data_IF_823810837563
#
_entry.id   IF_823810837563
#
_cell.length_a   1.000
_cell.length_b   1.000
_cell.length_c   1.000
_cell.angle_alpha   90.00
_cell.angle_beta   90.00
_cell.angle_gamma   90.00
#
_symmetry.space_group_name_H-M   'P 1'
#
loop_
_entity.id
_entity.type
_entity.pdbx_description
1 polymer ?
#
# COMPACT_ATOMS: atom_id res chain seq x y z
N UNK A 1 18.40 -22.46 2.78
CA UNK A 1 19.02 -22.09 4.11
C UNK A 1 18.29 -20.09 3.80
N UNK A 2 18.23 -19.66 4.84
CA UNK A 2 17.65 -18.40 4.81
C UNK A 2 18.32 -17.11 4.21
N UNK A 3 19.38 -17.11 4.61
CA UNK A 3 20.88 -16.17 4.11
C UNK A 3 20.61 -15.17 4.66
N UNK A 4 21.49 -14.78 5.14
CA UNK A 4 21.77 -13.14 5.82
C UNK A 4 21.51 -12.02 5.11
N UNK A 5 21.16 -10.91 5.52
CA UNK A 5 20.48 -10.70 6.83
C UNK A 5 18.87 -11.42 7.53
N UNK A 6 18.59 -11.40 8.78
CA UNK A 6 18.14 -12.19 9.33
C UNK A 6 17.57 -11.26 10.68
N UNK A 7 16.24 -11.45 10.65
CA UNK A 7 15.47 -11.15 12.06
C UNK A 7 14.75 -11.70 12.92
N UNK A 8 15.51 -11.96 14.46
CA UNK A 8 15.39 -12.61 15.29
C UNK A 8 13.59 -11.71 15.96
N UNK A 9 12.57 -12.38 16.07
CA UNK A 9 11.56 -12.33 16.96
C UNK A 9 10.97 -12.81 17.57
N UNK A 10 10.78 -12.54 18.82
CA UNK A 10 9.76 -13.39 20.33
C UNK A 10 8.78 -13.95 19.55
N UNK A 11 8.25 -15.33 19.82
CA UNK A 11 7.07 -15.99 19.60
C UNK A 11 5.91 -15.27 19.99
N UNK A 12 6.13 -15.16 21.59
CA UNK A 12 5.24 -14.55 22.35
C UNK A 12 5.18 -12.63 22.10
N UNK A 13 5.87 -12.17 21.30
CA UNK A 13 5.94 -10.63 21.26
C UNK A 13 5.05 -10.03 20.31
N UNK A 14 4.40 -8.62 20.55
CA UNK A 14 3.61 -7.85 19.59
C UNK A 14 4.46 -6.13 19.46
N UNK A 15 4.03 -5.71 18.89
CA UNK A 15 4.57 -4.17 18.67
C UNK A 15 6.07 -3.63 18.90
N UNK A 16 6.88 -4.61 18.17
CA UNK A 16 8.07 -4.35 17.84
C UNK A 16 9.49 -4.31 18.69
N UNK A 17 8.87 -4.93 19.90
CA UNK A 17 9.92 -5.10 21.03
C UNK A 17 10.20 -6.86 21.09
N UNK A 18 11.56 -6.78 21.27
CA UNK A 18 12.67 -8.16 21.11
C UNK A 18 12.57 -8.16 19.70
N UNK A 19 12.53 -7.66 19.09
CA UNK A 19 13.34 -7.64 17.32
C UNK A 19 15.05 -7.40 17.05
N UNK A 20 15.90 -7.95 16.75
CA UNK A 20 17.39 -7.79 16.67
C UNK A 20 17.67 -8.11 15.16
N UNK A 21 18.23 -7.07 14.46
CA UNK A 21 18.66 -7.68 13.07
C UNK A 21 20.40 -8.10 13.04
N UNK A 22 20.34 -9.20 12.43
CA UNK A 22 21.70 -10.19 12.33
C UNK A 22 22.03 -10.19 10.73
N UNK A 23 23.14 -9.57 10.56
CA UNK A 23 23.79 -9.46 9.48
C UNK A 23 25.03 -10.85 9.07
N UNK A 24 25.34 -11.60 9.95
CA UNK A 24 26.11 -12.74 10.06
C UNK A 24 25.99 -13.31 11.17
N UNK A 25 26.47 -14.71 11.30
CA UNK A 25 26.60 -16.22 12.40
C UNK A 25 27.21 -15.34 13.60
N UNK A 26 28.08 -14.56 13.53
CA UNK A 26 28.66 -13.83 14.86
C UNK A 26 27.40 -13.19 15.64
N UNK A 27 26.75 -12.05 14.81
CA UNK A 27 25.54 -11.46 15.44
C UNK A 27 24.47 -12.01 15.66
N UNK A 28 24.50 -13.09 15.34
CA UNK A 28 23.35 -14.13 15.09
C UNK A 28 23.28 -14.67 16.42
N UNK A 29 24.25 -15.31 17.17
CA UNK A 29 24.69 -16.48 18.02
C UNK A 29 24.71 -15.25 18.98
N UNK A 30 24.83 -14.06 19.52
CA UNK A 30 24.59 -13.34 20.65
C UNK A 30 23.34 -12.55 20.65
N UNK A 31 22.70 -12.27 19.77
CA UNK A 31 21.76 -11.42 19.25
C UNK A 31 21.05 -12.71 19.36
N UNK A 32 20.87 -14.29 19.64
CA UNK A 32 19.79 -14.69 19.11
C UNK A 32 19.53 -14.86 21.82
N UNK A 33 20.47 -15.10 22.23
CA UNK A 33 20.40 -15.02 23.34
C UNK A 33 19.99 -13.82 24.01
N UNK A 34 20.15 -12.67 23.50
CA UNK A 34 19.69 -11.40 24.47
C UNK A 34 18.14 -11.53 23.81
N UNK A 35 18.16 -11.89 22.63
CA UNK A 35 16.41 -12.24 22.09
C UNK A 35 15.44 -13.08 23.19
N UNK A 36 15.92 -13.87 23.44
CA UNK A 36 15.63 -15.22 24.41
C UNK A 36 15.02 -14.60 25.61
N UNK A 37 16.34 -13.35 26.22
CA UNK A 37 15.93 -13.62 27.58
C UNK A 37 15.31 -12.32 27.52
N UNK A 38 15.42 -11.11 26.82
CA UNK A 38 14.32 -9.90 26.42
C UNK A 38 12.90 -11.15 26.29
N UNK A 39 12.71 -12.11 25.22
CA UNK A 39 11.35 -12.14 25.51
C UNK A 39 10.81 -12.87 26.87
N UNK A 40 11.19 -13.77 27.38
CA UNK A 40 11.24 -14.36 28.75
C UNK A 40 11.10 -13.23 29.99
N UNK A 41 11.95 -12.04 29.62
CA UNK A 41 11.18 -11.31 30.80
C UNK A 41 9.95 -10.23 30.34
N UNK A 42 9.30 -10.03 29.38
CA UNK A 42 8.91 -9.45 28.87
C UNK A 42 7.46 -10.33 28.60
N UNK A 43 7.67 -11.13 28.27
CA UNK A 43 6.58 -11.93 27.89
C UNK A 43 6.37 -13.44 28.63
N UNK A 44 7.08 -13.61 29.34
CA UNK A 44 7.32 -15.12 29.98
C UNK A 44 7.28 -16.26 29.14
N UNK A 45 7.89 -16.17 27.95
CA UNK A 45 8.22 -17.15 26.84
C UNK A 45 9.28 -16.88 26.07
N UNK A 46 10.59 -17.84 26.41
CA UNK A 46 11.95 -17.59 25.52
C UNK A 46 11.67 -18.12 24.31
N UNK A 47 10.79 -18.04 23.74
CA UNK A 47 10.41 -18.60 22.37
C UNK A 47 10.37 -17.29 21.48
N UNK A 48 11.89 -17.92 20.18
CA UNK A 48 12.02 -17.06 19.32
C UNK A 48 11.87 -17.91 18.11
N UNK A 49 12.24 -16.56 16.61
CA UNK A 49 11.65 -17.61 15.85
C UNK A 49 12.98 -16.39 14.60
N UNK A 50 13.50 -16.71 13.58
CA UNK A 50 14.16 -16.36 12.61
C UNK A 50 13.56 -15.84 11.46
N UNK A 51 13.51 -15.42 10.87
CA UNK A 51 13.15 -14.57 9.28
C UNK A 51 14.31 -13.48 8.56
N UNK A 52 13.97 -14.08 7.03
CA UNK A 52 14.55 -12.75 6.49
C UNK A 52 14.29 -11.39 7.13
N UNK A 53 15.50 -10.52 7.12
CA UNK A 53 15.29 -9.37 7.36
C UNK A 53 15.42 -8.72 5.89
N UNK A 54 14.29 -7.77 5.39
CA UNK A 54 14.29 -7.11 4.32
C UNK A 54 14.89 -5.73 5.02
N UNK A 55 15.65 -5.31 3.97
CA UNK A 55 15.97 -3.60 4.20
C UNK A 55 15.39 -3.04 3.28
N UNK A 56 14.88 -2.16 3.65
CA UNK A 56 14.04 -0.99 3.07
C UNK A 56 12.81 -1.49 2.00
N UNK A 57 12.09 -2.29 2.33
CA UNK A 57 11.40 -3.29 1.59
C UNK A 57 10.08 -2.11 0.79
N UNK A 58 10.07 -2.48 -0.25
CA UNK A 58 8.72 -1.80 -0.80
C UNK A 58 7.96 -3.15 -0.64
N UNK A 59 6.56 -2.45 -0.44
CA UNK A 59 5.35 -3.05 -0.46
C UNK A 59 4.54 -3.12 -1.98
N UNK A 60 4.72 -4.30 -2.44
CA UNK A 60 4.59 -4.40 -3.84
C UNK A 60 3.23 -5.54 -3.61
N UNK A 61 2.10 -5.39 -4.35
CA UNK A 61 0.94 -6.52 -4.45
C UNK A 61 0.52 -6.34 -5.79
N UNK A 62 -0.14 -8.28 -6.35
CA UNK A 62 -0.82 -8.22 -7.30
C UNK A 62 -2.14 -8.64 -7.66
N UNK A 63 -2.79 -7.47 -8.15
CA UNK A 63 -4.50 -8.03 -8.48
C UNK A 63 -4.79 -9.34 -9.00
N UNK A 64 -5.16 -10.01 -8.49
CA UNK A 64 -5.97 -11.40 -9.28
C UNK A 64 -7.32 -10.92 -9.57
N UNK A 65 -7.97 -11.75 -10.42
CA UNK A 65 -9.24 -11.94 -10.58
C UNK A 65 -9.46 -13.82 -11.32
N UNK A 66 -10.26 -14.21 -10.15
CA UNK A 66 -10.24 -15.34 -10.76
C UNK A 66 -12.12 -16.03 -10.81
N UNK A 67 -12.19 -17.27 -11.71
CA UNK A 67 -13.56 -17.49 -11.80
C UNK A 67 -13.60 -19.25 -11.48
N UNK A 68 -14.94 -19.00 -11.43
CA UNK A 68 -15.42 -21.08 -10.96
C UNK A 68 -14.56 -21.77 -12.33
N UNK A 69 -14.69 -21.45 -13.19
CA UNK A 69 -14.54 -22.32 -14.88
C UNK A 69 -12.97 -22.60 -15.19
N UNK A 70 -12.36 -22.35 -14.14
CA UNK A 70 -10.12 -22.10 -14.15
C UNK A 70 -9.84 -21.01 -14.48
N UNK A 71 -10.22 -20.45 -15.33
CA UNK A 71 -10.01 -18.85 -15.33
C UNK A 71 -9.42 -17.86 -14.28
N UNK A 72 -8.11 -17.88 -14.19
CA UNK A 72 -6.99 -16.86 -13.27
C UNK A 72 -6.20 -15.81 -14.23
N UNK A 73 -6.79 -14.44 -13.85
CA UNK A 73 -5.81 -13.37 -14.53
C UNK A 73 -5.47 -12.76 -13.28
N UNK A 74 -4.22 -12.15 -13.52
CA UNK A 74 -3.53 -11.14 -12.64
C UNK A 74 -3.28 -9.32 -13.62
N UNK A 75 -3.83 -8.38 -12.64
CA UNK A 75 -4.47 -7.31 -13.75
C UNK A 75 -2.99 -5.82 -13.38
N UNK A 76 -1.90 -6.60 -13.22
CA UNK A 76 -0.43 -5.48 -12.59
C UNK A 76 -0.42 -5.98 -11.21
N UNK A 77 0.48 -5.06 -10.69
CA UNK A 77 1.35 -4.55 -9.94
C UNK A 77 0.81 -3.33 -9.07
N UNK A 78 0.56 -2.80 -7.78
CA UNK A 78 0.32 -1.49 -6.73
C UNK A 78 1.79 -1.52 -6.52
N UNK A 79 2.44 -0.59 -5.86
CA UNK A 79 3.26 0.01 -4.69
C UNK A 79 1.99 0.75 -3.96
N UNK A 80 2.27 0.26 -2.72
CA UNK A 80 1.93 0.54 -1.50
C UNK A 80 2.77 1.19 -0.81
N UNK A 81 3.95 1.10 -0.94
CA UNK A 81 4.96 1.42 -0.12
C UNK A 81 5.12 2.57 0.74
N UNK A 82 4.51 3.52 0.65
CA UNK A 82 3.58 5.05 1.09
C UNK A 82 3.06 4.73 1.96
N UNK A 83 3.41 4.38 3.51
CA UNK A 83 2.70 3.94 4.71
C UNK A 83 3.20 4.67 5.82
N UNK A 84 2.16 4.78 7.05
CA UNK A 84 2.57 5.39 8.55
C UNK A 84 1.86 4.33 9.37
N UNK A 85 3.15 3.88 10.20
CA UNK A 85 2.74 2.55 11.61
C UNK A 85 1.87 1.65 10.66
N UNK A 86 2.26 1.00 9.45
CA UNK A 86 1.87 -0.05 8.35
C UNK A 86 0.45 0.11 7.95
N UNK A 87 0.10 1.32 7.87
CA UNK A 87 -1.08 1.94 7.22
C UNK A 87 -1.12 2.79 5.93
N UNK A 88 -1.40 1.88 4.80
CA UNK A 88 -1.08 2.70 2.97
C UNK A 88 -1.66 4.12 3.30
N UNK A 89 -1.28 5.37 3.12
CA UNK A 89 -1.39 6.29 2.63
C UNK A 89 -1.94 6.89 1.31
N UNK A 90 -0.36 6.63 0.13
CA UNK A 90 -0.69 6.33 -0.88
C UNK A 90 -0.22 4.96 -1.69
N UNK A 91 -0.74 4.72 -2.81
CA UNK A 91 -0.61 3.74 -3.79
C UNK A 91 -0.70 4.46 -5.30
N UNK A 92 0.50 3.87 -5.76
CA UNK A 92 0.55 3.87 -7.13
C UNK A 92 0.19 2.94 -8.25
N UNK A 93 0.39 2.77 -9.62
CA UNK A 93 0.32 1.52 -10.37
C UNK A 93 0.68 2.13 -11.60
N UNK A 94 1.13 1.76 -12.58
CA UNK A 94 2.17 0.68 -11.83
C UNK A 94 3.30 0.92 -11.00
N UNK A 95 4.16 -0.15 -10.61
CA UNK A 95 5.35 0.35 -9.70
C UNK A 95 6.57 1.11 -10.68
N UNK A 96 6.71 1.93 -9.56
CA UNK A 96 8.08 2.77 -10.38
C UNK A 96 9.24 1.67 -10.08
N UNK A 97 9.39 0.58 -9.67
CA UNK A 97 10.32 0.01 -8.76
C UNK A 97 10.14 -1.57 -9.97
N UNK A 98 9.35 -1.62 -10.44
CA UNK A 98 8.83 -3.14 -11.44
C UNK A 98 8.91 -3.11 -12.92
N UNK A 99 9.92 -3.19 -13.10
CA UNK A 99 9.87 -3.52 -14.74
C UNK A 99 9.34 -4.64 -15.32
N UNK A 100 9.14 -5.04 -16.28
CA UNK A 100 8.23 -6.03 -17.53
C UNK A 100 8.52 -7.12 -16.77
N UNK A 101 9.53 -7.52 -16.67
CA UNK A 101 10.03 -8.86 -16.40
C UNK A 101 10.21 -8.99 -14.73
N UNK A 102 10.21 -8.50 -14.01
CA UNK A 102 9.88 -8.32 -12.22
C UNK A 102 8.48 -8.76 -12.33
N UNK A 103 7.34 -7.73 -12.83
CA UNK A 103 6.36 -7.55 -13.10
C UNK A 103 5.40 -9.04 -13.68
N UNK A 104 6.06 -9.58 -15.00
CA UNK A 104 5.45 -10.89 -15.33
C UNK A 104 5.72 -11.92 -13.87
N UNK A 105 7.47 -12.35 -13.18
CA UNK A 105 7.51 -12.93 -11.93
C UNK A 105 6.62 -13.22 -10.31
N UNK A 106 6.02 -11.84 -10.49
CA UNK A 106 5.17 -11.49 -9.37
C UNK A 106 4.18 -12.27 -10.42
N UNK A 107 3.41 -11.80 -10.96
CA UNK A 107 2.35 -12.15 -11.45
C UNK A 107 2.28 -13.79 -11.32
N UNK A 108 2.99 -14.10 -11.92
CA UNK A 108 3.24 -15.91 -12.07
C UNK A 108 2.93 -16.22 -11.05
N UNK A 109 3.71 -15.54 -9.90
CA UNK A 109 3.76 -16.49 -8.50
C UNK A 109 2.35 -15.90 -7.74
N UNK A 110 1.81 -15.13 -7.88
CA UNK A 110 0.47 -14.81 -7.68
C UNK A 110 -0.43 -15.79 -8.02
N UNK A 111 -0.39 -16.15 -8.88
CA UNK A 111 -1.44 -16.69 -10.25
C UNK A 111 -1.21 -18.00 -9.44
N UNK A 112 0.05 -18.78 -9.31
CA UNK A 112 0.47 -19.86 -8.47
C UNK A 112 -0.07 -20.12 -7.10
N UNK A 113 -0.09 -18.91 -6.49
CA UNK A 113 -0.90 -18.89 -4.90
C UNK A 113 -2.24 -19.19 -5.15
N UNK A 114 -2.94 -18.39 -6.13
CA UNK A 114 -4.28 -18.42 -6.19
C UNK A 114 -4.81 -19.63 -6.41
N UNK A 115 -4.06 -20.64 -7.57
CA UNK A 115 -4.31 -22.30 -8.16
C UNK A 115 -4.09 -22.86 -7.03
N UNK A 116 -3.50 -22.58 -5.94
CA UNK A 116 -2.98 -23.57 -4.51
C UNK A 116 -4.66 -23.68 -3.84
N UNK A 117 -5.10 -22.43 -4.01
CA UNK A 117 -6.35 -22.40 -2.99
C UNK A 117 -7.67 -22.27 -3.49
N UNK A 118 -7.67 -22.76 -5.04
CA UNK A 118 -8.27 -22.66 -6.20
C UNK A 118 -9.53 -21.60 -5.68
N UNK A 119 -8.87 -19.86 -5.67
CA UNK A 119 -9.37 -19.04 -5.29
C UNK A 119 -10.49 -18.89 -6.47
N UNK A 120 -11.57 -17.45 -6.01
CA UNK A 120 -12.72 -17.11 -6.95
C UNK A 120 -13.18 -15.91 -6.52
N UNK A 121 -13.24 -14.87 -7.59
CA UNK A 121 -13.46 -13.40 -7.34
C UNK A 121 -12.27 -12.47 -7.53
N UNK A 122 -12.42 -11.19 -7.25
CA UNK A 122 -10.96 -10.31 -6.71
C UNK A 122 -10.43 -10.59 -5.48
N UNK A 123 -8.87 -10.49 -5.18
CA UNK A 123 -8.25 -11.17 -4.39
C UNK A 123 -7.10 -10.30 -4.53
N UNK A 124 -5.68 -10.30 -3.75
CA UNK A 124 -4.56 -9.27 -3.73
C UNK A 124 -3.81 -10.31 -3.34
N UNK A 125 -2.77 -10.81 -3.66
CA UNK A 125 -1.38 -11.00 -3.14
C UNK A 125 -0.47 -10.07 -2.63
N UNK A 126 -0.32 -9.86 -1.59
CA UNK A 126 0.99 -8.91 -1.24
C UNK A 126 2.61 -9.38 -1.07
N UNK A 127 3.32 -8.79 -1.28
CA UNK A 127 4.92 -9.28 -1.34
C UNK A 127 5.37 -7.92 -0.73
N UNK A 128 6.68 -8.48 0.29
CA UNK A 128 7.86 -7.24 0.14
C UNK A 128 8.95 -7.64 -0.98
N UNK A 129 9.24 -6.54 -1.81
CA UNK A 129 10.40 -6.27 -2.30
C UNK A 129 11.65 -6.06 -2.06
N UNK A 130 12.53 -6.84 -1.92
CA UNK A 130 13.88 -6.23 -1.72
C UNK A 130 14.91 -5.55 -2.40
N UNK A 131 15.68 -4.45 -2.02
CA UNK A 131 16.66 -3.79 -3.15
C UNK A 131 17.29 -4.69 -4.08
N UNK A 132 17.08 -6.00 -3.95
CA UNK A 132 17.71 -6.49 -5.10
C UNK A 132 17.16 -7.31 -6.03
N UNK A 133 15.48 -6.84 -6.21
CA UNK A 133 14.47 -7.31 -6.47
C UNK A 133 13.92 -8.59 -6.36
N UNK A 134 14.21 -9.47 -4.90
CA UNK A 134 14.03 -10.55 -4.92
C UNK A 134 12.40 -10.20 -3.84
N UNK A 135 11.47 -10.70 -3.64
CA UNK A 135 10.09 -10.61 -3.39
C UNK A 135 9.73 -11.76 -2.44
N UNK A 136 9.34 -11.06 -1.45
CA UNK A 136 8.92 -12.52 -0.48
C UNK A 136 7.56 -12.60 -0.57
N UNK A 137 6.67 -13.50 -0.35
CA UNK A 137 5.54 -13.37 0.14
C UNK A 137 4.83 -12.82 1.14
N UNK A 138 3.72 -11.85 1.48
CA UNK A 138 3.56 -11.88 2.93
C UNK A 138 2.01 -12.14 3.56
N UNK A 139 1.07 -11.64 2.51
CA UNK A 139 -0.57 -11.77 3.06
C UNK A 139 -1.18 -12.09 1.59
N UNK A 140 -2.05 -12.59 1.14
CA UNK A 140 -3.11 -12.66 0.22
C UNK A 140 -4.47 -12.09 1.22
N UNK A 141 -5.51 -10.77 0.71
CA UNK A 141 -6.07 -10.34 1.03
C UNK A 141 -6.85 -10.61 0.10
N UNK A 142 -8.36 -11.66 0.89
CA UNK A 142 -9.69 -12.84 -0.27
C UNK A 142 -10.29 -11.75 -0.29
N UNK A 143 -10.54 -10.36 -1.01
CA UNK A 143 -11.52 -9.17 -1.02
C UNK A 143 -10.75 -7.95 -1.90
N UNK A 144 -11.78 -7.38 -1.94
CA UNK A 144 -11.38 -6.03 -2.83
C UNK A 144 -10.36 -5.02 -1.83
N UNK A 145 -9.65 -4.55 -2.51
CA UNK A 145 -8.79 -3.68 -1.22
C UNK A 145 -9.22 -2.25 -1.92
N UNK A 146 -8.67 -1.05 -0.67
CA UNK A 146 -8.97 0.26 -0.92
C UNK A 146 -8.45 0.87 -2.30
N UNK A 147 -7.42 0.30 -2.45
CA UNK A 147 -6.84 1.04 -3.61
C UNK A 147 -6.60 0.37 -4.98
N UNK A 148 -7.84 -0.35 -5.30
CA UNK A 148 -8.17 -1.00 -6.63
C UNK A 148 -8.68 0.03 -7.75
N UNK A 149 -9.13 1.21 -7.62
CA UNK A 149 -8.95 1.62 -8.71
C UNK A 149 -7.61 2.26 -9.12
N UNK A 150 -6.69 2.23 -8.84
CA UNK A 150 -5.18 2.56 -9.79
C UNK A 150 -4.71 1.18 -10.80
N UNK A 151 -5.68 -0.24 -10.14
CA UNK A 151 -5.57 -0.78 -11.21
C UNK A 151 -6.65 -0.77 -12.19
N UNK A 152 -7.92 -0.52 -11.98
CA UNK A 152 -8.87 -0.05 -12.56
C UNK A 152 -8.18 0.69 -13.63
N UNK A 153 -7.97 2.01 -13.42
CA UNK A 153 -7.50 3.49 -14.11
C UNK A 153 -6.48 2.93 -15.26
N UNK A 154 -5.90 2.44 -14.83
CA UNK A 154 -4.99 1.98 -15.40
C UNK A 154 -5.18 0.69 -16.62
N UNK A 155 -5.72 -0.38 -16.10
CA UNK A 155 -6.62 -1.59 -17.29
C UNK A 155 -7.58 -1.27 -17.88
N UNK A 156 -8.41 -0.40 -17.22
CA UNK A 156 -9.62 -0.16 -18.05
C UNK A 156 -10.83 -1.07 -17.30
N UNK A 157 -10.32 -1.75 -16.78
CA UNK A 157 -10.98 -3.48 -16.42
C UNK A 157 -11.97 -2.74 -14.93
N UNK A 158 -13.71 -2.35 -14.41
CA UNK A 158 -13.86 -2.76 -13.72
C UNK A 158 -14.21 -4.08 -12.39
N UNK A 159 -13.11 -3.99 -11.55
CA UNK A 159 -13.05 -5.61 -10.57
C UNK A 159 -14.24 -5.01 -9.81
N UNK A 160 -15.03 -4.37 -9.85
CA UNK A 160 -16.30 -4.49 -8.52
C UNK A 160 -17.59 -5.62 -9.90
N UNK A 161 -17.87 -4.75 -10.94
CA UNK A 161 -18.57 -5.59 -11.67
C UNK A 161 -17.84 -6.35 -12.32
N UNK A 162 -17.06 -7.14 -12.16
CA UNK A 162 -16.10 -8.45 -12.23
C UNK A 162 -16.76 -9.09 -11.70
N UNK A 163 -16.20 -9.22 -10.09
CA UNK A 163 -16.60 -9.39 -9.10
C UNK A 163 -18.35 -9.54 -8.80
N UNK A 164 -18.93 -8.58 -9.54
CA UNK A 164 -20.53 -9.47 -9.40
C UNK A 164 -20.47 -10.35 -10.24
N UNK A 165 -20.61 -10.13 -11.62
CA UNK A 165 -20.21 -11.07 -13.10
C UNK A 165 -19.86 -12.81 -12.45
N UNK A 166 -18.34 -12.68 -11.62
CA UNK A 166 -18.19 -14.03 -11.04
C UNK A 166 -18.98 -14.61 -10.37
N UNK A 167 -19.77 -13.87 -9.12
CA UNK A 167 -20.57 -14.31 -7.88
C UNK A 167 -21.91 -14.64 -8.49
N UNK A 168 -22.30 -14.30 -10.07
CA UNK A 168 -23.39 -14.83 -10.69
C UNK A 168 -23.45 -15.66 -11.12
N UNK A 169 -22.16 -16.50 -11.71
CA UNK A 169 -21.82 -17.74 -12.09
C UNK A 169 -21.20 -17.68 -13.48
N UNK A 170 -20.94 -16.27 -13.75
CA UNK A 170 -20.31 -15.86 -15.16
C UNK A 170 -19.28 -16.27 -15.28
N UNK A 171 -18.58 -16.79 -16.81
CA UNK A 171 -17.59 -16.94 -17.28
C UNK A 171 -16.44 -15.42 -17.07
N UNK A 172 -15.30 -14.97 -16.70
CA UNK A 172 -14.47 -14.41 -17.56
C UNK A 172 -14.01 -14.07 -18.17
N UNK A 173 -14.54 -13.22 -19.32
CA UNK A 173 -14.22 -13.12 -20.67
C UNK A 173 -13.10 -12.92 -21.65
N UNK A 174 -11.96 -12.29 -20.11
CA UNK A 174 -10.86 -11.80 -20.55
C UNK A 174 -10.32 -12.72 -20.41
N UNK A 175 -8.76 -12.88 -21.19
CA UNK A 175 -7.60 -13.46 -21.27
C UNK A 175 -6.38 -13.16 -20.61
N UNK A 176 -5.09 -13.29 -20.20
CA UNK A 176 -3.70 -12.86 -19.91
C UNK A 176 -3.45 -11.30 -20.92
N UNK A 177 -3.76 -11.96 -22.27
CA UNK A 177 -3.21 -11.21 -22.74
C UNK A 177 -4.11 -10.10 -23.13
N UNK A 178 -5.46 -9.66 -23.02
CA UNK A 178 -5.92 -8.74 -22.82
C UNK A 178 -5.88 -7.81 -21.85
N UNK A 179 -4.82 -7.96 -20.90
CA UNK A 179 -4.57 -6.87 -19.90
C UNK A 179 -3.60 -6.00 -20.32
N UNK A 180 -3.72 -4.90 -20.68
CA UNK A 180 -3.07 -4.02 -21.43
C UNK A 180 -2.55 -2.75 -19.96
N UNK A 181 -1.63 -2.63 -19.36
CA UNK A 181 -1.48 -1.74 -18.51
C UNK A 181 -1.25 -0.63 -19.65
N UNK A 182 -1.57 0.45 -19.27
CA UNK A 182 -1.40 2.09 -19.92
C UNK A 182 -1.59 3.20 -18.97
N UNK A 183 -0.53 3.85 -19.13
CA UNK A 183 -0.34 5.62 -18.35
C UNK A 183 0.20 4.97 -17.08
N UNK A 184 -0.03 5.59 -16.00
CA UNK A 184 0.19 5.52 -14.57
C UNK A 184 -1.21 5.94 -13.64
N UNK A 185 -1.00 5.64 -12.84
CA UNK A 185 -2.94 6.23 -11.68
C UNK A 185 -2.03 5.97 -10.36
N UNK A 186 -2.34 7.04 -9.51
CA UNK A 186 -1.80 7.17 -7.71
C UNK A 186 -3.36 7.60 -7.28
N UNK A 187 -3.37 6.91 -5.91
CA UNK A 187 -4.59 7.10 -4.88
C UNK A 187 -3.53 7.62 -3.64
N UNK A 188 -4.53 9.20 -3.37
CA UNK A 188 -4.08 9.16 -2.36
C UNK A 188 -5.19 9.31 -1.11
N UNK A 189 -5.15 8.78 0.03
CA UNK A 189 -6.15 8.30 1.16
C UNK A 189 -6.74 9.98 1.73
N UNK A 190 -7.42 10.21 1.83
CA UNK A 190 -7.51 11.92 2.05
C UNK A 190 -8.40 11.22 3.52
N UNK A 191 -7.53 11.77 4.52
CA UNK A 191 -8.48 11.30 5.87
C UNK A 191 -8.20 12.55 6.67
N UNK A 192 -9.76 12.85 7.54
CA UNK A 192 -9.93 13.35 8.55
C UNK A 192 -8.58 13.38 9.76
N UNK A 193 -7.72 13.62 9.21
CA UNK A 193 -6.45 14.09 9.91
C UNK A 193 -5.52 15.15 9.83
N UNK A 194 -5.27 16.10 11.23
CA UNK A 194 -4.19 16.69 11.01
C UNK A 194 -2.61 16.17 11.03
N UNK A 195 -2.15 16.33 10.05
CA UNK A 195 -0.69 15.86 9.41
C UNK A 195 0.66 16.43 9.87
N UNK A 196 -0.14 17.82 10.92
CA UNK A 196 0.76 18.76 11.36
C UNK A 196 0.94 18.55 12.99
N UNK A 197 0.24 17.75 13.63
CA UNK A 197 0.20 17.17 14.48
C UNK A 197 -0.12 16.03 14.55
N UNK A 198 1.16 15.03 14.55
CA UNK A 198 1.46 13.94 14.24
C UNK A 198 -0.12 12.39 13.89
N UNK A 199 -0.81 13.56 12.96
CA UNK A 199 -2.08 12.56 11.96
C UNK A 199 -3.11 12.45 13.31
N UNK A 200 -3.23 13.65 14.32
CA UNK A 200 -4.72 13.13 15.39
C UNK A 200 -5.14 13.44 14.55
N UNK A 201 -6.60 12.34 15.06
CA UNK A 201 -7.94 12.37 14.10
C UNK A 201 -8.60 13.43 14.70
N UNK A 202 -9.36 14.35 13.02
CA UNK A 202 -9.81 15.16 13.13
C UNK A 202 -11.61 15.39 12.99
N UNK A 203 -12.51 14.72 13.66
CA UNK A 203 -13.99 14.48 13.66
C UNK A 203 -14.50 15.71 13.47
N UNK A 204 -15.52 16.00 13.03
CA UNK A 204 -16.33 17.27 12.98
C UNK A 204 -17.36 17.22 11.57
N UNK A 205 -18.04 18.10 11.92
CA UNK A 205 -19.54 18.41 10.40
C UNK A 205 -18.29 19.40 9.72
N UNK A 206 -18.85 18.88 7.90
CA UNK A 206 -17.75 19.47 7.18
C UNK A 206 -18.81 20.58 6.84
N UNK A 207 -18.27 21.75 6.70
CA UNK A 207 -19.18 22.72 6.79
C UNK A 207 -19.59 23.60 5.30
N UNK A 208 -17.67 23.26 4.46
CA UNK A 208 -17.59 24.13 3.32
C UNK A 208 -16.75 22.51 2.92
N UNK A 209 -16.87 22.36 1.17
CA UNK A 209 -16.84 21.36 0.91
C UNK A 209 -16.41 21.98 -0.94
N UNK A 210 -15.30 21.29 -1.62
CA UNK A 210 -14.98 21.98 -2.83
C UNK A 210 -14.25 20.53 -3.18
N UNK A 211 -14.88 19.42 -3.76
CA UNK A 211 -14.38 18.46 -4.41
C UNK A 211 -14.19 18.92 -5.62
N UNK A 212 -12.07 18.40 -6.34
CA UNK A 212 -11.26 18.27 -7.34
C UNK A 212 -12.67 17.59 -8.76
N UNK A 213 -12.09 17.89 -9.40
CA UNK A 213 -12.18 17.33 -10.63
C UNK A 213 -11.33 17.69 -12.12
N UNK A 214 -11.84 16.89 -13.59
CA UNK A 214 -11.44 17.75 -14.48
C UNK A 214 -10.75 16.29 -15.14
N UNK A 215 -10.22 16.49 -16.29
CA UNK A 215 -9.49 15.21 -16.81
C UNK A 215 -8.15 14.64 -16.20
N UNK A 216 -8.70 13.07 -16.28
CA UNK A 216 -7.79 12.54 -15.22
C UNK A 216 -8.12 12.08 -14.05
N UNK A 217 -8.68 13.06 -13.26
CA UNK A 217 -9.47 13.05 -11.74
C UNK A 217 -10.42 12.04 -11.72
N UNK A 218 -10.34 11.00 -10.56
CA UNK A 218 -11.42 10.18 -10.09
C UNK A 218 -11.66 10.42 -8.72
N UNK A 219 -12.28 10.56 -7.97
CA UNK A 219 -12.87 10.20 -6.68
C UNK A 219 -14.26 9.96 -6.34
N UNK A 220 -13.51 8.88 -5.10
CA UNK A 220 -14.57 7.98 -4.74
C UNK A 220 -14.37 8.83 -2.83
N UNK A 221 -15.83 9.01 -2.84
CA UNK A 221 -16.30 9.93 -1.89
C UNK A 221 -17.04 9.49 -0.95
N UNK A 222 -18.08 9.31 0.20
CA UNK A 222 -19.22 9.83 0.73
C UNK A 222 -19.67 10.96 1.36
N UNK A 223 -18.68 11.48 1.42
CA UNK A 223 -19.13 13.13 1.87
C UNK A 223 -19.62 13.97 1.51
N UNK A 224 -20.12 15.30 1.94
CA UNK A 224 -21.46 16.26 1.36
C UNK A 224 -20.86 17.64 2.65
N UNK A 225 -21.61 18.72 2.29
CA UNK A 225 -21.94 19.53 2.99
C UNK A 225 -22.86 19.13 4.37
N UNK A 226 -22.32 19.20 5.22
CA UNK A 226 -23.74 18.96 6.64
C UNK A 226 -22.93 17.64 6.95
N UNK A 227 -22.52 16.68 6.54
CA UNK A 227 -21.98 15.11 6.95
C UNK A 227 -21.08 15.47 8.10
N UNK A 228 -21.25 14.79 9.30
CA UNK A 228 -20.93 14.42 10.50
C UNK A 228 -19.67 13.27 10.25
N UNK A 229 -18.52 13.35 10.76
CA UNK A 229 -17.33 12.53 10.72
C UNK A 229 -17.21 12.28 11.82
N UNK A 230 -17.78 11.07 12.45
CA UNK A 230 -17.37 10.57 13.97
C UNK A 230 -16.07 10.20 14.36
N UNK A 231 -15.86 9.95 15.24
CA UNK A 231 -14.63 9.00 16.28
C UNK A 231 -14.52 7.85 16.20
N UNK A 232 -15.79 7.24 15.97
CA UNK A 232 -16.19 5.45 16.29
C UNK A 232 -15.46 4.65 14.97
N UNK A 233 -15.42 5.48 13.96
CA UNK A 233 -15.01 4.99 12.36
C UNK A 233 -13.45 5.57 11.74
N UNK A 234 -13.33 4.56 10.83
CA UNK A 234 -11.87 5.18 10.31
C UNK A 234 -12.43 6.41 9.81
N UNK A 235 -11.16 7.30 10.06
CA UNK A 235 -10.84 9.05 9.52
C UNK A 235 -10.98 9.17 7.96
N UNK A 236 -10.93 7.86 6.87
CA UNK A 236 -11.13 8.19 5.22
C UNK A 236 -12.26 8.81 5.09
N UNK A 237 -11.97 10.01 4.51
CA UNK A 237 -13.14 11.15 4.09
C UNK A 237 -13.47 10.47 2.43
N UNK A 238 -12.02 10.57 1.64
CA UNK A 238 -12.16 10.69 0.73
C UNK A 238 -11.00 9.48 -0.31
N UNK A 239 -10.80 8.70 -1.04
CA UNK A 239 -10.09 8.53 -2.12
C UNK A 239 -10.12 9.25 -3.30
N UNK A 240 -8.53 10.21 -3.81
CA UNK A 240 -8.46 11.25 -4.50
C UNK A 240 -7.59 10.25 -5.72
N UNK A 241 -7.98 9.86 -6.54
CA UNK A 241 -7.44 9.36 -7.70
C UNK A 241 -6.94 9.93 -9.20
N UNK A 242 -6.06 9.94 -9.46
CA UNK A 242 -5.24 10.48 -10.81
C UNK A 242 -4.58 9.79 -11.65
N UNK A 243 -5.10 9.91 -13.16
CA UNK A 243 -4.35 9.26 -13.97
C UNK A 243 -3.88 9.63 -15.12
N UNK A 244 -2.62 9.44 -15.98
CA UNK A 244 -1.92 9.87 -16.72
C UNK A 244 -0.94 9.23 -17.29
N UNK A 245 -0.72 10.00 -18.99
CA UNK A 245 0.01 9.42 -19.89
C UNK A 245 1.51 8.26 -19.36
N UNK A 246 1.83 9.13 -18.07
CA UNK A 246 3.24 8.63 -17.51
C UNK A 246 3.06 8.99 -15.82
N UNK A 247 3.73 8.52 -15.29
CA UNK A 247 3.64 8.74 -13.75
C UNK A 247 3.68 9.77 -13.15
N UNK A 248 4.70 10.62 -14.30
CA UNK A 248 4.95 12.75 -13.31
C UNK A 248 4.07 13.03 -14.38
N UNK A 249 3.01 12.89 -15.02
CA UNK A 249 1.98 13.74 -15.68
C UNK A 249 0.36 13.13 -14.77
N UNK A 250 0.84 12.17 -14.09
CA UNK A 250 -0.51 11.51 -13.11
C UNK A 250 -0.27 12.42 -11.83
N UNK A 251 1.23 12.43 -11.25
CA UNK A 251 1.52 13.11 -10.11
C UNK A 251 1.23 14.61 -10.31
N UNK A 252 1.25 15.52 -11.52
CA UNK A 252 1.03 16.94 -11.75
C UNK A 252 -0.83 17.11 -11.52
N UNK A 253 -1.18 15.88 -11.94
CA UNK A 253 -2.80 15.68 -12.17
C UNK A 253 -3.02 15.99 -10.72
N UNK A 254 -2.59 14.97 -9.80
CA UNK A 254 -2.59 15.09 -8.51
C UNK A 254 -2.20 16.32 -7.48
N UNK A 255 -1.12 17.13 -7.80
CA UNK A 255 -1.12 18.48 -6.95
C UNK A 255 -1.95 18.64 -7.64
N UNK A 256 -2.73 19.12 -8.61
CA UNK A 256 -3.99 20.46 -8.91
C UNK A 256 -4.88 19.98 -8.49
N UNK A 257 -5.66 18.34 -8.31
CA UNK A 257 -6.44 18.22 -7.74
C UNK A 257 -6.39 18.54 -6.17
N UNK A 258 -5.25 18.41 -5.50
CA UNK A 258 -4.83 18.18 -4.11
C UNK A 258 -5.25 19.93 -3.69
N UNK A 259 -4.79 20.43 -4.55
CA UNK A 259 -4.90 22.59 -4.78
C UNK A 259 -6.04 22.63 -4.58
N UNK A 260 -6.97 21.74 -5.51
CA UNK A 260 -8.61 22.43 -5.69
C UNK A 260 -8.98 21.48 -4.40
N UNK A 261 -8.59 20.80 -3.82
CA UNK A 261 -9.69 19.81 -3.23
C UNK A 261 -9.34 20.44 -1.67
N UNK A 262 -10.77 20.73 -0.98
CA UNK A 262 -10.74 21.57 0.48
C UNK A 262 -11.87 21.18 1.12
N UNK A 263 -11.99 20.55 2.58
CA UNK A 263 -13.11 20.55 3.09
C UNK A 263 -12.68 21.32 4.71
N UNK A 264 -13.52 22.25 5.43
CA UNK A 264 -13.59 22.87 6.50
C UNK A 264 -14.77 22.61 7.19
N UNK A 265 -14.76 22.94 8.61
CA UNK A 265 -13.19 23.16 9.19
C UNK A 265 -12.43 22.26 9.57
N UNK A 266 -12.38 21.01 9.35
CA UNK A 266 -11.61 19.64 9.85
C UNK A 266 -10.42 19.52 9.04
N UNK A 267 -9.16 19.07 9.79
CA UNK A 267 -8.03 18.61 9.48
C UNK A 267 -8.37 17.41 8.39
N UNK A 268 -7.23 17.58 7.69
CA UNK A 268 -7.14 16.51 6.44
C UNK A 268 -5.43 16.30 6.07
N UNK A 269 -5.49 15.01 5.56
CA UNK A 269 -3.99 14.54 4.98
C UNK A 269 -3.82 15.53 3.96
N UNK A 270 -4.32 16.02 3.17
CA UNK A 270 -4.14 16.94 1.70
C UNK A 270 -3.14 17.62 2.11
N UNK A 271 -2.37 18.63 2.99
CA UNK A 271 -1.41 18.88 3.30
C UNK A 271 -0.02 18.31 3.39
N UNK A 272 -0.41 16.92 3.61
CA UNK A 272 1.40 15.71 3.49
C UNK A 272 1.29 15.56 1.99
N UNK A 273 0.18 15.00 1.16
CA UNK A 273 -0.01 14.42 0.06
C UNK A 273 0.65 15.25 -1.01
N UNK A 274 0.40 17.07 -0.71
CA UNK A 274 0.79 17.90 -1.43
C UNK A 274 2.31 18.35 -1.22
N UNK A 275 3.15 18.13 -0.06
CA UNK A 275 4.25 17.70 0.27
C UNK A 275 4.87 16.13 -0.36
N UNK A 276 4.66 15.55 -0.14
CA UNK A 276 4.87 13.91 -0.90
C UNK A 276 4.89 14.46 -2.22
N UNK A 277 4.17 14.82 -2.86
CA UNK A 277 4.32 15.16 -4.59
C UNK A 277 4.99 15.95 -5.06
N UNK A 278 5.69 16.64 -3.95
CA UNK A 278 6.93 17.50 -4.67
C UNK A 278 8.23 17.14 -3.97
N UNK A 279 8.37 16.12 -3.17
CA UNK A 279 9.25 15.57 -2.44
C UNK A 279 10.33 14.59 -3.55
N UNK A 280 11.81 15.08 -3.80
CA UNK A 280 12.37 14.56 -5.11
C UNK A 280 12.80 13.12 -4.49
N UNK A 281 12.60 12.30 -3.25
CA UNK A 281 13.01 10.77 -3.73
C UNK A 281 11.61 10.21 -4.05
N UNK A 282 10.33 10.66 -3.40
CA UNK A 282 9.55 10.23 -4.48
C UNK A 282 9.11 10.65 -6.15
N UNK A 283 9.64 11.67 -6.25
CA UNK A 283 9.41 11.90 -7.60
C UNK A 283 10.24 11.05 -8.96
N UNK A 284 11.38 11.01 -7.79
CA UNK A 284 12.73 9.54 -8.40
C UNK A 284 11.87 7.93 -8.14
N UNK A 285 11.09 8.04 -8.04
CA UNK A 285 10.41 6.90 -7.14
C UNK A 285 11.18 6.28 -6.19
N UNK A 286 12.20 6.78 -5.32
CA UNK A 286 13.36 5.79 -4.52
C UNK A 286 12.35 5.97 -2.85
N UNK A 287 11.46 4.83 -2.58
CA UNK A 287 10.72 4.81 -1.54
C UNK A 287 10.81 3.61 -1.02
N UNK A 288 10.59 3.49 0.42
CA UNK A 288 10.12 2.00 1.08
C UNK A 288 9.40 1.84 2.23
N UNK A 289 8.86 1.10 2.39
CA UNK A 289 7.92 0.93 4.28
C UNK A 289 8.27 1.65 4.99
N UNK A 290 9.70 3.11 5.32
CA UNK A 290 10.25 3.41 6.08
C UNK A 290 10.38 4.96 5.84
N UNK A 291 9.72 5.25 4.70
CA UNK A 291 9.97 6.15 3.66
C UNK A 291 9.11 7.72 3.99
N UNK A 292 7.75 7.90 4.97
CA UNK A 292 7.24 8.27 5.64
C UNK A 292 7.85 8.81 6.88
N UNK A 293 8.37 7.80 7.94
CA UNK A 293 9.30 8.12 8.93
C UNK A 293 10.37 8.58 8.87
N UNK A 294 10.91 8.80 7.58
CA UNK A 294 12.17 9.06 7.37
C UNK A 294 11.75 10.47 7.37
N UNK A 295 10.81 11.05 6.30
CA UNK A 295 10.37 12.02 5.77
C UNK A 295 10.21 12.82 7.28
N UNK A 296 9.40 12.52 8.00
CA UNK A 296 8.87 13.05 8.99
C UNK A 296 10.15 13.70 9.94
N UNK A 297 10.89 13.05 10.24
CA UNK A 297 12.24 13.17 10.92
C UNK A 297 13.08 14.11 10.53
N UNK A 298 13.02 14.11 9.24
CA UNK A 298 13.80 15.19 8.49
C UNK A 298 13.16 16.94 8.96
N UNK A 299 11.80 16.72 9.19
CA UNK A 299 11.46 18.04 9.18
C UNK A 299 11.81 18.73 10.60
N UNK A 300 11.97 17.98 11.63
CA UNK A 300 12.01 18.03 13.07
C UNK A 300 13.39 19.15 13.32
N UNK A 301 14.79 18.81 12.26
CA UNK A 301 15.66 19.44 12.22
C UNK A 301 16.19 20.56 11.22
N UNK A 302 14.63 20.98 10.91
CA UNK A 302 14.91 22.25 10.00
C UNK A 302 14.20 23.44 10.84
N UNK A 303 13.95 22.97 12.35
CA UNK A 303 12.51 23.75 12.85
C UNK A 303 13.64 24.44 14.53
N UNK A 304 14.86 24.54 13.84
CA UNK A 304 16.07 25.08 15.07
C UNK A 304 16.58 26.22 14.44
#
# INVERSE_FOLDING_TARGET
HIGYPVIIKAAAGGGGRGMRICHNDLTLVSSLMTAQSEAEANFGNPNVYIEKYIERPRHIEIQILADKFGRQLYLGERDCSIQRRHQKLLEESPSPAVDSKLRKRLGEAAIKGARAVNYVSAGTIEFLLDKHNDFYFMEMNTRIQVEHPVTEMVTGIDLIKEQLRVAAGEKLKLQQDDIQIRGAAIECRINAEDSENDFFPSPGKIETLNLPGGPGVRLDTHIYPGYEITSYYDSLVAKLITYGRSRQEAIKIMQRALNEFYIAPIKTTIGFHLRLMSNPLFLKGDVSTHFVQEMLKGQDKGAD
#
